data_IF_551161227962
#
_entry.id   IF_551161227962
#
_cell.length_a   1.000
_cell.length_b   1.000
_cell.length_c   1.000
_cell.angle_alpha   90.00
_cell.angle_beta   90.00
_cell.angle_gamma   90.00
#
_symmetry.space_group_name_H-M   'P 1'
#
loop_
_entity.id
_entity.type
_entity.pdbx_description
1 polymer ?
#
# COMPACT_ATOMS: atom_id res chain seq x y z
N UNK A 1 1.17 -12.13 -17.47
CA UNK A 1 1.38 -11.05 -16.10
C UNK A 1 1.98 -11.81 -15.13
N UNK A 2 3.68 -10.99 -15.12
CA UNK A 2 4.26 -10.89 -13.18
C UNK A 2 3.46 -10.60 -12.64
N UNK A 3 2.94 -9.47 -12.57
CA UNK A 3 2.21 -7.87 -11.18
C UNK A 3 1.35 -9.16 -10.68
N UNK A 4 0.85 -10.28 -11.43
CA UNK A 4 -0.56 -10.82 -10.31
C UNK A 4 0.70 -12.32 -9.86
N UNK A 5 1.46 -12.73 -10.26
CA UNK A 5 2.50 -13.59 -9.32
C UNK A 5 3.02 -12.79 -8.17
N UNK A 6 3.05 -11.60 -8.24
CA UNK A 6 3.93 -11.10 -7.11
C UNK A 6 2.89 -10.78 -6.05
N UNK A 7 1.80 -10.10 -7.03
CA UNK A 7 0.37 -9.97 -5.78
C UNK A 7 0.11 -11.23 -5.46
N UNK A 8 0.06 -12.41 -6.08
CA UNK A 8 -0.20 -13.88 -5.18
C UNK A 8 0.37 -13.89 -4.07
N UNK A 9 1.90 -13.91 -4.45
CA UNK A 9 3.43 -14.43 -3.72
C UNK A 9 3.07 -13.73 -2.04
N UNK A 10 3.08 -12.14 -2.40
CA UNK A 10 3.16 -10.97 -1.33
C UNK A 10 1.65 -10.90 -0.87
N UNK A 11 0.69 -11.44 -1.43
CA UNK A 11 -0.75 -11.28 -0.54
C UNK A 11 -1.08 -9.90 -0.29
N UNK A 12 -0.45 -9.39 -1.60
CA UNK A 12 -1.14 -7.62 -1.66
C UNK A 12 -1.91 -7.33 -3.26
N UNK A 13 -2.92 -6.45 -2.79
CA UNK A 13 -3.42 -6.22 -4.25
C UNK A 13 -2.93 -5.09 -5.15
N UNK A 14 -1.67 -4.57 -4.96
CA UNK A 14 -1.05 -3.30 -5.24
C UNK A 14 0.33 -4.19 -5.61
N UNK A 15 1.06 -3.77 -6.78
CA UNK A 15 2.57 -3.96 -6.72
C UNK A 15 2.70 -2.59 -7.64
N UNK A 16 4.18 -2.15 -7.43
CA UNK A 16 4.97 -1.19 -7.46
C UNK A 16 5.82 -1.43 -8.67
N UNK A 17 5.64 -0.55 -10.04
CA UNK A 17 6.42 -0.67 -10.91
C UNK A 17 8.09 1.06 -10.53
N UNK A 18 8.75 0.29 -10.84
CA UNK A 18 10.46 0.32 -10.57
C UNK A 18 10.95 0.40 -11.44
N UNK A 19 11.65 1.93 -11.54
CA UNK A 19 13.02 2.06 -12.73
C UNK A 19 14.04 1.29 -11.85
N UNK A 20 14.93 1.42 -13.34
CA UNK A 20 16.37 0.95 -12.51
C UNK A 20 16.89 1.44 -11.69
N UNK A 21 16.64 2.92 -11.46
CA UNK A 21 17.34 3.79 -10.59
C UNK A 21 16.37 3.72 -9.24
N UNK A 22 15.67 3.09 -8.77
CA UNK A 22 14.50 3.08 -7.77
C UNK A 22 13.17 3.51 -7.60
N UNK A 23 13.42 4.75 -8.84
CA UNK A 23 12.16 5.53 -8.64
C UNK A 23 10.85 4.75 -9.07
N UNK A 24 9.71 5.13 -8.19
CA UNK A 24 8.54 4.86 -8.06
C UNK A 24 8.07 5.13 -9.57
N UNK A 25 7.69 4.66 -10.54
CA UNK A 25 7.19 4.99 -11.96
C UNK A 25 5.87 4.34 -11.92
N UNK A 26 5.15 3.76 -11.39
CA UNK A 26 4.08 3.56 -11.58
C UNK A 26 3.29 2.49 -10.70
N UNK A 27 1.61 2.04 -10.43
CA UNK A 27 1.66 1.04 -9.48
C UNK A 27 0.34 0.38 -10.52
N UNK A 28 0.18 -0.89 -10.01
CA UNK A 28 -0.64 -1.56 -10.73
C UNK A 28 -1.74 -2.43 -9.54
N UNK A 29 -2.99 -2.44 -9.74
CA UNK A 29 -3.85 -3.39 -8.70
C UNK A 29 -4.53 -4.19 -9.20
N UNK A 30 -5.38 -5.19 -8.53
CA UNK A 30 -5.80 -5.70 -8.86
C UNK A 30 -6.82 -5.45 -9.80
N UNK A 31 -7.98 -4.03 -9.85
CA UNK A 31 -8.92 -3.60 -10.06
C UNK A 31 -8.09 -3.15 -11.83
N UNK A 32 -6.82 -2.98 -11.80
CA UNK A 32 -6.21 -2.79 -13.21
C UNK A 32 -6.59 -3.76 -14.23
N UNK A 33 -5.98 -5.29 -13.33
CA UNK A 33 -5.81 -6.43 -13.96
C UNK A 33 -7.49 -6.57 -14.44
N UNK A 34 -8.33 -6.32 -13.19
CA UNK A 34 -9.65 -7.34 -13.83
C UNK A 34 -10.20 -6.15 -15.05
N UNK A 35 -9.97 -4.83 -14.79
CA UNK A 35 -10.54 -3.95 -16.08
C UNK A 35 -9.68 -4.50 -17.08
N UNK A 36 -8.46 -4.93 -17.55
CA UNK A 36 -8.10 -4.99 -18.79
C UNK A 36 -8.62 -6.57 -19.25
N UNK A 37 -8.27 -7.16 -18.36
CA UNK A 37 -8.99 -8.90 -18.77
C UNK A 37 -10.35 -8.30 -19.36
N UNK A 38 -11.23 -7.44 -18.87
CA UNK A 38 -12.56 -7.30 -18.96
C UNK A 38 -12.56 -6.61 -20.31
N UNK A 39 -11.61 -6.02 -20.88
CA UNK A 39 -11.46 -5.01 -22.07
C UNK A 39 -11.10 -6.13 -23.27
N UNK A 40 -10.46 -7.08 -22.82
CA UNK A 40 -9.74 -8.30 -23.89
C UNK A 40 -8.14 -7.63 -23.83
N UNK A 41 -7.30 -7.29 -23.15
CA UNK A 41 -6.31 -7.16 -22.78
C UNK A 41 -4.77 -8.18 -22.35
N UNK A 42 -4.40 -8.32 -23.88
CA UNK A 42 -3.63 -10.19 -23.95
C UNK A 42 -2.96 -9.93 -22.38
N UNK A 43 -2.88 -10.78 -21.77
CA UNK A 43 -2.23 -11.29 -20.45
C UNK A 43 -0.29 -10.78 -20.57
N UNK A 44 -0.18 -11.27 -21.90
CA UNK A 44 1.47 -10.78 -22.31
C UNK A 44 1.99 -9.45 -22.01
N UNK A 45 0.40 -8.35 -22.35
CA UNK A 45 1.00 -6.96 -22.55
C UNK A 45 1.64 -6.46 -21.38
N UNK A 46 2.91 -5.76 -21.47
CA UNK A 46 3.54 -4.71 -20.46
C UNK A 46 2.99 -4.17 -18.97
N UNK A 47 2.98 -4.24 -18.03
CA UNK A 47 2.55 -4.07 -16.96
C UNK A 47 2.37 -2.86 -16.55
N UNK A 48 3.00 -2.16 -16.93
CA UNK A 48 3.09 -0.47 -17.60
C UNK A 48 1.91 0.12 -18.21
N UNK A 49 1.22 -0.48 -19.57
CA UNK A 49 0.43 0.29 -20.10
C UNK A 49 -0.78 0.00 -19.56
N UNK A 50 -1.25 -1.01 -18.36
CA UNK A 50 -2.13 -1.29 -17.71
C UNK A 50 -2.67 -0.28 -16.28
N UNK A 51 -1.57 0.02 -15.59
CA UNK A 51 -1.25 0.31 -14.41
C UNK A 51 -1.52 2.01 -14.36
N UNK A 52 -1.88 2.65 -12.60
CA UNK A 52 -1.67 4.01 -13.14
C UNK A 52 -0.27 4.34 -13.06
N UNK A 53 0.00 5.25 -13.58
CA UNK A 53 1.61 5.93 -13.96
C UNK A 53 1.65 7.45 -13.34
N UNK A 54 0.68 8.14 -13.43
CA UNK A 54 0.61 9.54 -13.24
C UNK A 54 -0.05 9.70 -11.63
N UNK A 55 -0.74 8.99 -10.93
CA UNK A 55 -2.01 9.68 -10.03
C UNK A 55 -1.54 8.38 -8.57
N UNK A 56 -0.42 8.17 -8.42
CA UNK A 56 0.57 7.27 -7.17
C UNK A 56 0.43 8.28 -5.80
N UNK A 57 -0.77 7.47 -5.16
CA UNK A 57 -0.84 7.79 -3.77
C UNK A 57 0.26 7.67 -2.97
N UNK A 58 1.27 8.45 -2.46
CA UNK A 58 2.32 8.46 -2.36
C UNK A 58 2.86 9.24 -0.88
N UNK A 59 3.37 8.81 0.41
CA UNK A 59 3.93 9.47 1.32
C UNK A 59 5.43 8.96 1.76
N UNK A 60 5.82 9.98 2.61
CA UNK A 60 7.50 9.69 3.16
C UNK A 60 7.84 8.97 3.80
N UNK A 61 8.70 8.22 4.15
CA UNK A 61 8.72 7.29 4.60
C UNK A 61 9.14 7.86 6.36
N UNK A 62 9.21 9.17 6.66
CA UNK A 62 8.92 9.77 8.13
C UNK A 62 7.62 10.64 8.28
N UNK A 63 6.73 9.92 7.18
CA UNK A 63 5.24 10.41 7.58
C UNK A 63 4.52 9.88 8.61
N UNK A 64 3.58 10.28 9.62
CA UNK A 64 3.16 9.76 10.70
C UNK A 64 1.98 8.83 10.38
N UNK A 65 1.45 7.53 11.01
CA UNK A 65 1.03 6.76 10.78
C UNK A 65 -0.42 7.50 10.30
N UNK A 66 -0.99 8.39 11.01
CA UNK A 66 -2.35 8.98 10.78
C UNK A 66 -2.58 9.69 9.61
N UNK A 67 -1.33 10.19 8.73
CA UNK A 67 -1.50 10.61 7.34
C UNK A 67 -1.29 9.52 6.83
N UNK A 68 -0.85 8.83 6.69
CA UNK A 68 -1.17 7.70 5.73
C UNK A 68 -2.92 7.30 5.73
N UNK A 69 -3.04 7.13 6.85
CA UNK A 69 -4.72 6.47 7.25
C UNK A 69 -5.61 7.55 6.83
N UNK A 70 -5.22 8.87 6.76
CA UNK A 70 -6.51 10.36 6.80
C UNK A 70 -6.35 10.21 4.90
N UNK A 71 -5.54 9.93 4.42
CA UNK A 71 -4.50 10.23 2.55
C UNK A 71 -5.29 8.91 2.16
N UNK A 72 -5.39 7.54 2.72
CA UNK A 72 -6.30 6.73 2.51
C UNK A 72 -7.90 6.91 2.32
N UNK A 73 -8.28 7.68 3.16
CA UNK A 73 -9.62 7.94 3.49
C UNK A 73 -10.08 8.56 2.25
N UNK A 74 -9.11 9.90 2.07
CA UNK A 74 -9.60 11.22 1.17
C UNK A 74 -9.34 10.43 0.06
N UNK A 75 -8.35 9.80 -0.70
CA UNK A 75 -8.18 9.42 -2.01
C UNK A 75 -9.06 8.28 -2.16
N UNK A 76 -9.54 7.73 -1.32
CA UNK A 76 -10.41 6.28 -1.70
C UNK A 76 -9.80 5.45 -2.37
N UNK A 77 -8.50 5.01 -1.37
CA UNK A 77 -7.63 4.20 -1.55
C UNK A 77 -7.45 3.05 -0.46
N UNK A 78 -6.57 1.83 -0.86
CA UNK A 78 -6.78 1.06 0.18
C UNK A 78 -5.38 0.63 0.27
N UNK A 79 -4.29 1.36 -0.35
CA UNK A 79 -2.59 0.93 -0.25
C UNK A 79 -2.35 2.76 -0.57
N UNK A 80 -0.90 2.65 -0.02
CA UNK A 80 -0.12 3.59 -0.22
C UNK A 80 1.27 3.56 -0.89
N UNK A 81 1.55 4.00 -1.31
CA UNK A 81 2.97 3.65 -1.57
C UNK A 81 4.26 4.43 -0.80
N UNK A 82 5.06 3.82 -0.05
CA UNK A 82 6.07 4.79 0.68
C UNK A 82 7.63 4.92 -0.29
N UNK A 83 8.02 6.33 -0.05
CA UNK A 83 9.18 6.71 -0.82
C UNK A 83 9.70 7.40 0.46
N UNK A 84 11.08 7.25 -0.01
CA UNK A 84 12.26 8.27 0.50
C UNK A 84 12.34 10.13 -0.39
N UNK A 85 13.51 10.68 0.66
CA UNK A 85 14.07 12.13 -0.29
C UNK A 85 13.95 11.91 -2.04
N UNK A 86 14.23 11.01 -2.17
CA UNK A 86 14.64 10.76 -4.01
C UNK A 86 13.53 9.89 -4.66
N UNK A 87 12.53 9.81 -3.71
CA UNK A 87 11.41 8.96 -4.52
C UNK A 87 11.52 7.19 -5.08
N UNK A 88 12.41 7.04 -4.18
CA UNK A 88 12.28 5.75 -4.40
C UNK A 88 11.63 4.82 -3.40
N UNK A 89 11.18 3.54 -4.00
CA UNK A 89 10.36 2.58 -3.13
C UNK A 89 11.14 2.08 -1.72
N UNK A 90 10.46 2.38 -1.04
CA UNK A 90 10.77 2.03 0.31
C UNK A 90 9.57 0.84 0.63
N UNK A 91 8.34 0.90 0.44
CA UNK A 91 7.35 -0.24 0.67
C UNK A 91 5.82 0.20 0.37
N UNK A 92 5.20 -0.30 1.19
CA UNK A 92 3.48 0.02 -0.10
C UNK A 92 3.01 -0.15 1.72
N UNK A 93 1.95 0.09 2.03
CA UNK A 93 1.57 0.35 3.20
C UNK A 93 -0.44 0.11 3.08
N UNK A 94 -0.69 -0.97 3.15
CA UNK A 94 -2.32 -1.45 2.86
C UNK A 94 -2.82 -1.20 4.20
N UNK A 95 -4.79 -0.55 3.83
CA UNK A 95 -5.31 -0.66 5.37
C UNK A 95 -5.35 -2.31 6.11
N UNK A 96 -5.29 -2.76 5.59
CA UNK A 96 -5.16 -4.50 6.25
C UNK A 96 -3.90 -4.34 7.55
N UNK A 97 -2.78 -3.53 6.98
CA UNK A 97 -1.70 -3.43 7.95
C UNK A 97 -2.10 -2.31 9.18
N UNK A 98 -3.03 -1.08 8.94
CA UNK A 98 -2.89 -0.21 9.63
C UNK A 98 -4.54 -1.05 10.79
N UNK A 99 -5.49 -2.17 10.14
CA UNK A 99 -6.07 -2.56 11.00
C UNK A 99 -5.56 -3.34 12.23
N UNK A 100 -4.07 -4.18 11.38
CA UNK A 100 -3.67 -5.41 12.18
C UNK A 100 -3.23 -4.60 13.52
N UNK A 101 -2.52 -3.64 13.20
CA UNK A 101 -2.14 -2.44 14.39
C UNK A 101 -2.48 -1.92 15.36
N UNK A 102 -4.23 -1.17 14.78
CA UNK A 102 -4.59 -1.29 15.71
C UNK A 102 -5.35 -1.85 16.61
N UNK A 103 -5.42 -3.40 15.91
CA UNK A 103 -6.43 -4.61 16.75
C UNK A 103 -5.11 -4.74 18.12
N UNK A 104 -3.68 -5.27 17.62
CA UNK A 104 -2.78 -5.06 18.73
C UNK A 104 -2.28 -3.99 19.53
N UNK A 105 -2.25 -3.05 19.09
CA UNK A 105 -2.55 -2.01 20.30
C UNK A 105 -3.77 -1.86 21.16
N UNK A 106 -5.21 -2.17 20.66
CA UNK A 106 -6.20 -2.53 21.48
C UNK A 106 -6.22 -3.27 22.31
N UNK A 107 -4.87 -4.60 22.19
CA UNK A 107 -4.96 -5.78 22.87
C UNK A 107 -4.33 -5.30 24.17
N UNK A 108 -3.21 -4.12 24.31
CA UNK A 108 -2.14 -3.94 24.99
C UNK A 108 -2.42 -2.87 25.46
N UNK A 109 -3.51 -2.12 25.21
CA UNK A 109 -4.04 -1.39 25.73
C UNK A 109 -5.28 -1.94 27.24
N UNK A 110 -5.46 -3.14 26.93
CA UNK A 110 -6.40 -3.87 27.79
C UNK A 110 -5.73 -4.43 29.13
N UNK A 111 -4.65 -4.00 28.72
CA UNK A 111 -3.83 -4.44 30.34
C UNK A 111 -4.52 -4.30 31.73
N UNK A 112 -4.27 -4.81 32.34
CA UNK A 112 -5.13 -4.63 34.01
C UNK A 112 -4.17 -3.41 34.56
N UNK A 113 -5.28 -2.23 34.91
CA UNK A 113 -4.73 -1.16 35.56
C UNK A 113 -4.09 -1.90 36.65
N UNK A 114 -3.03 -1.24 37.49
CA UNK A 114 -2.85 -1.71 38.89
C UNK A 114 -2.98 -0.28 39.29
N UNK A 115 -4.31 -0.18 39.91
CA UNK A 115 -4.35 0.86 40.71
C UNK A 115 -3.27 1.24 41.77
N UNK A 116 -3.04 2.63 41.44
CA UNK A 116 -1.96 3.13 43.05
C UNK A 116 -2.77 3.82 43.97
N UNK A 117 -2.90 2.76 44.91
CA UNK A 117 -3.52 2.97 45.91
C UNK A 117 -2.40 4.05 46.59
N UNK A 118 -3.23 4.95 47.68
CA UNK A 118 -1.91 5.75 48.19
C UNK A 118 -2.22 5.45 49.48
N UNK A 119 -1.13 5.05 50.02
CA UNK A 119 -0.91 5.11 51.85
C UNK A 119 -0.90 6.18 52.33
#
# INVERSE_FOLDING_TARGET
MEAVRLMSKANTGLVVVVGDDGKVLGVVSERDIIRALANGVDPSTPVDSVGTMNSIVKVHEKDPIIKVAALMAERNVRHVVVVDDYDRLKGVISIRDLLREYDALKELARKPLVPLTKE
#
